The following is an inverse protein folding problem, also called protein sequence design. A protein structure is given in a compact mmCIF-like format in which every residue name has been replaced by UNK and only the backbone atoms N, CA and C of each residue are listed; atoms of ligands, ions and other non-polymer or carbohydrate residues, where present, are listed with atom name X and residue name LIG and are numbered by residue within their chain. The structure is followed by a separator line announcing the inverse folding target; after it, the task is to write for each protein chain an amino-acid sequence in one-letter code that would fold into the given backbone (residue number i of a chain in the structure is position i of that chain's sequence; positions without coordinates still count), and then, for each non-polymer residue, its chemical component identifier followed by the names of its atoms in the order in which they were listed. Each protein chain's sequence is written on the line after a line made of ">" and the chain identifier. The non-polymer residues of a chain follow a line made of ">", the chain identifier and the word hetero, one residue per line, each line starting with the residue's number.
data_IF_563187973867
#
_entry.id   IF_563187973867
#
_cell.length_a   1.000
_cell.length_b   1.000
_cell.length_c   1.000
_cell.angle_alpha   90.00
_cell.angle_beta   90.00
_cell.angle_gamma   90.00
#
_symmetry.space_group_name_H-M   'P 1'
#
loop_
_entity.id
_entity.type
_entity.pdbx_description
1 polymer ?
#
# COMPACT_ATOMS: atom_id res chain seq x y z
N UNK A 1 6.21 26.84 23.60
CA UNK A 1 5.25 26.02 24.93
C UNK A 1 4.74 26.62 25.75
N UNK A 2 5.58 27.64 26.59
CA UNK A 2 5.17 28.36 27.36
C UNK A 2 3.72 29.31 27.80
N UNK A 3 3.19 29.61 26.87
CA UNK A 3 2.00 30.27 26.32
C UNK A 3 0.81 29.82 26.85
N UNK A 4 0.96 28.01 26.53
CA UNK A 4 -0.04 27.45 26.67
C UNK A 4 -0.24 26.62 27.80
N UNK A 5 0.95 26.50 28.25
CA UNK A 5 1.40 26.18 29.86
C UNK A 5 0.81 26.54 30.75
N UNK A 6 0.65 27.88 30.57
CA UNK A 6 -0.18 29.08 31.30
C UNK A 6 -1.52 29.28 31.23
N UNK A 7 -1.91 29.02 29.96
CA UNK A 7 -3.26 29.33 30.10
C UNK A 7 -4.00 27.76 30.01
N UNK A 8 -3.00 26.69 30.16
CA UNK A 8 -4.15 25.65 31.17
C UNK A 8 -3.78 25.47 32.74
N UNK A 9 -2.93 26.30 33.17
CA UNK A 9 -2.83 26.41 34.83
C UNK A 9 -4.10 27.12 35.03
N UNK A 10 -3.83 28.75 34.58
CA UNK A 10 -4.89 29.73 35.20
C UNK A 10 -6.26 29.20 34.23
N UNK A 11 -6.67 28.24 33.23
CA UNK A 11 -8.41 27.80 33.09
C UNK A 11 -8.57 26.87 34.14
N UNK A 12 -7.94 25.43 33.86
CA UNK A 12 -7.76 24.15 34.28
C UNK A 12 -7.88 24.43 35.73
N UNK A 13 -6.97 25.64 36.36
CA UNK A 13 -6.61 25.19 38.30
C UNK A 13 -7.06 26.21 38.68
N UNK A 14 -6.59 27.31 38.46
CA UNK A 14 -6.50 28.80 39.16
C UNK A 14 -8.02 29.60 38.99
N UNK A 15 -8.79 29.57 37.94
CA UNK A 15 -9.97 29.74 38.00
C UNK A 15 -11.23 29.11 38.68
N UNK A 16 -11.11 27.63 38.78
CA UNK A 16 -12.49 27.32 39.50
C UNK A 16 -11.94 26.98 40.85
N UNK A 17 -10.51 27.00 41.15
CA UNK A 17 -10.35 27.20 43.09
C UNK A 17 -10.62 28.42 43.12
N UNK A 18 -10.27 29.42 42.63
CA UNK A 18 -10.93 31.25 43.11
C UNK A 18 -12.25 31.21 43.10
N UNK A 19 -13.24 30.80 42.21
CA UNK A 19 -14.36 31.12 42.27
C UNK A 19 -14.80 30.42 43.03
N UNK A 20 -14.82 29.27 43.79
CA UNK A 20 -15.25 28.07 44.79
C UNK A 20 -15.19 28.98 46.28
N UNK A 21 -13.58 28.69 46.26
CA UNK A 21 -13.39 29.01 47.32
C UNK A 21 -14.15 31.07 48.33
N UNK A 22 -14.16 31.34 46.99
CA UNK A 22 -14.87 32.47 47.22
C UNK A 22 -16.44 32.72 47.48
N UNK A 23 -16.95 31.68 47.08
CA UNK A 23 -18.61 30.97 46.84
C UNK A 23 -18.55 30.38 48.23
N UNK A 24 -17.72 29.78 48.21
CA UNK A 24 -18.21 28.65 49.64
C UNK A 24 -17.36 28.69 50.84
N UNK A 25 -16.19 29.26 51.25
CA UNK A 25 -15.72 29.44 52.22
C UNK A 25 -14.66 28.72 52.51
N UNK A 26 -15.40 27.03 51.73
CA UNK A 26 -14.72 26.31 51.99
C UNK A 26 -13.34 25.42 51.22
N UNK A 27 -12.11 24.91 52.06
CA UNK A 27 -10.58 24.97 51.49
C UNK A 27 -10.89 23.49 50.47
N UNK A 28 -11.89 22.23 51.51
CA UNK A 28 -11.94 21.44 50.59
C UNK A 28 -12.99 21.07 49.36
N UNK A 29 -14.24 22.14 49.06
CA UNK A 29 -14.70 22.28 48.01
C UNK A 29 -13.70 22.88 46.51
N UNK A 30 -13.10 23.88 47.39
CA UNK A 30 -11.95 24.76 46.16
C UNK A 30 -10.93 23.46 45.71
N UNK A 31 -10.86 22.91 46.48
CA UNK A 31 -9.60 21.37 46.08
C UNK A 31 -10.64 20.84 45.09
N UNK A 32 -11.67 20.19 45.18
CA UNK A 32 -12.06 19.51 44.30
C UNK A 32 -12.90 19.87 43.07
N UNK A 33 -13.04 21.21 42.72
CA UNK A 33 -13.34 21.84 42.11
C UNK A 33 -12.50 22.05 41.13
N UNK A 34 -11.16 22.11 41.46
CA UNK A 34 -9.63 22.59 40.99
C UNK A 34 -9.25 21.19 40.01
N UNK A 35 -9.31 19.75 40.72
CA UNK A 35 -9.23 18.90 40.45
C UNK A 35 -10.62 18.31 39.14
N UNK A 36 -11.81 18.88 39.62
CA UNK A 36 -12.37 18.51 38.01
C UNK A 36 -12.25 19.60 37.12
N UNK A 37 -11.85 20.58 37.41
CA UNK A 37 -11.31 21.34 35.88
C UNK A 37 -10.02 21.08 35.30
N UNK A 38 -9.20 20.40 36.21
CA UNK A 38 -8.11 19.65 35.26
C UNK A 38 -8.19 18.50 34.75
N UNK A 39 -9.15 17.93 35.04
CA UNK A 39 -9.72 16.57 34.07
C UNK A 39 -10.04 16.90 33.23
N UNK A 40 -11.03 17.86 33.28
CA UNK A 40 -11.58 18.06 32.19
C UNK A 40 -10.75 19.00 31.14
N UNK A 41 -10.02 19.57 31.49
CA UNK A 41 -8.78 20.54 30.52
C UNK A 41 -7.95 18.95 29.72
N UNK A 42 -7.59 17.87 30.77
CA UNK A 42 -6.91 17.25 30.33
C UNK A 42 -7.59 16.23 29.12
N UNK A 43 -9.02 16.01 29.63
CA UNK A 43 -9.89 15.05 28.81
C UNK A 43 -9.74 15.73 27.00
N UNK A 44 -10.31 17.40 27.25
CA UNK A 44 -10.33 17.89 25.91
C UNK A 44 -8.92 17.71 25.23
N UNK A 45 -7.96 18.12 25.68
CA UNK A 45 -6.17 17.97 25.13
C UNK A 45 -6.51 16.74 24.29
N UNK A 46 -6.74 15.46 25.15
CA UNK A 46 -6.67 14.19 24.84
C UNK A 46 -7.92 14.01 23.29
N UNK A 47 -8.62 14.55 23.82
CA UNK A 47 -9.85 15.19 22.66
C UNK A 47 -9.40 15.57 21.25
N UNK A 48 -9.08 16.43 21.68
CA UNK A 48 -8.19 17.36 20.39
C UNK A 48 -7.34 16.90 19.99
N UNK A 49 -6.25 15.74 20.96
CA UNK A 49 -5.06 15.87 19.67
C UNK A 49 -5.40 14.37 19.02
N UNK A 50 -6.59 13.64 19.59
CA UNK A 50 -7.03 12.24 19.09
C UNK A 50 -7.72 12.75 17.73
N UNK A 51 -8.52 13.91 17.57
CA UNK A 51 -9.18 14.24 16.42
C UNK A 51 -7.69 14.75 15.91
N UNK A 52 -6.65 15.30 16.08
CA UNK A 52 -5.55 15.78 15.07
C UNK A 52 -5.44 14.87 14.62
N UNK A 53 -5.08 13.78 15.19
CA UNK A 53 -4.37 12.29 14.87
C UNK A 53 -5.37 12.09 13.58
N UNK A 54 -6.79 11.62 13.96
CA UNK A 54 -7.51 11.23 12.83
C UNK A 54 -7.46 12.28 11.68
N UNK A 55 -7.29 13.61 11.49
CA UNK A 55 -7.74 14.17 10.68
C UNK A 55 -6.19 13.86 9.50
N UNK A 56 -5.28 13.91 10.33
CA UNK A 56 -3.54 13.64 10.03
C UNK A 56 -3.95 12.67 8.71
N UNK A 57 -4.09 11.64 9.47
CA UNK A 57 -4.72 10.32 9.06
C UNK A 57 -5.46 10.31 7.60
N UNK A 58 -6.06 10.82 7.93
CA UNK A 58 -7.17 11.33 6.44
C UNK A 58 -6.77 12.01 5.52
N UNK A 59 -5.57 13.13 6.14
CA UNK A 59 -5.13 14.25 4.71
C UNK A 59 -3.79 13.39 4.06
N UNK A 60 -3.03 12.43 5.17
CA UNK A 60 -1.86 11.16 4.34
C UNK A 60 -2.53 10.51 3.49
N UNK A 61 -3.86 9.75 3.63
CA UNK A 61 -4.08 8.86 3.36
C UNK A 61 -5.33 9.41 1.58
N UNK A 62 -5.83 10.57 1.73
CA UNK A 62 -5.94 11.46 0.46
C UNK A 62 -4.53 11.69 -0.45
N UNK A 63 -3.76 12.12 0.16
CA UNK A 63 -2.60 12.40 -0.74
C UNK A 63 -1.94 11.01 -1.07
N UNK A 64 -1.67 10.04 -0.26
CA UNK A 64 -1.32 8.97 -0.96
C UNK A 64 -2.16 8.15 -1.90
N UNK A 65 -3.90 8.66 -2.14
CA UNK A 65 -4.79 8.02 -2.95
C UNK A 65 -4.33 8.93 -4.53
N UNK A 66 -3.96 9.99 -4.13
CA UNK A 66 -3.67 11.20 -5.13
C UNK A 66 -2.95 10.69 -6.04
N UNK A 67 -1.77 10.79 -5.17
CA UNK A 67 -0.65 10.02 -5.92
C UNK A 67 -0.52 8.65 -6.72
N UNK A 68 -1.00 7.57 -5.63
CA UNK A 68 -1.33 6.29 -6.84
C UNK A 68 -2.11 6.37 -7.72
N UNK A 69 -3.36 7.09 -8.19
CA UNK A 69 -3.63 8.00 -9.14
C UNK A 69 -3.03 8.21 -9.95
N UNK A 70 -2.32 8.78 -10.03
CA UNK A 70 -1.69 9.69 -10.71
C UNK A 70 -0.10 8.33 -11.46
N UNK A 71 0.19 7.82 -10.68
CA UNK A 71 0.87 7.00 -11.12
C UNK A 71 0.37 5.68 -11.79
N UNK A 72 -0.87 5.46 -11.55
CA UNK A 72 -1.32 4.55 -12.35
C UNK A 72 -2.22 5.08 -13.71
N UNK A 73 -2.14 6.37 -13.64
CA UNK A 73 -2.67 6.92 -15.04
C UNK A 73 -0.98 7.02 -15.80
N UNK A 74 -0.06 7.12 -15.59
CA UNK A 74 1.19 6.97 -16.16
C UNK A 74 1.20 5.96 -16.63
N UNK A 75 0.72 4.44 -15.61
CA UNK A 75 1.13 3.15 -15.98
C UNK A 75 -0.09 2.71 -17.22
N UNK A 76 -1.15 3.69 -17.35
CA UNK A 76 -2.21 3.25 -18.68
C UNK A 76 -1.60 3.74 -19.47
N UNK A 77 -0.91 5.26 -19.55
CA UNK A 77 -0.32 5.56 -20.84
C UNK A 77 0.77 5.16 -21.76
N UNK A 78 2.04 4.09 -20.72
CA UNK A 78 2.83 3.72 -21.07
C UNK A 78 3.10 2.73 -22.53
N UNK A 79 3.74 2.71 -23.63
CA UNK A 79 4.17 1.95 -24.30
C UNK A 79 4.14 0.78 -24.05
N UNK A 80 3.72 -0.77 -24.04
CA UNK A 80 3.71 -2.01 -24.52
C UNK A 80 5.63 -2.29 -23.69
N UNK A 81 6.41 -1.95 -24.69
CA UNK A 81 7.55 -2.67 -24.04
C UNK A 81 8.32 -1.44 -22.62
N UNK A 82 7.69 -0.27 -22.79
CA UNK A 82 8.09 0.29 -21.49
C UNK A 82 7.07 -0.38 -20.29
N UNK A 83 5.66 -0.90 -20.54
CA UNK A 83 5.27 -1.57 -19.25
C UNK A 83 5.87 -2.62 -18.71
N UNK A 84 6.83 -3.13 -19.98
CA UNK A 84 7.73 -4.47 -19.46
C UNK A 84 8.67 -4.08 -18.71
N UNK A 85 9.36 -2.96 -19.29
CA UNK A 85 10.24 -2.64 -18.67
C UNK A 85 10.23 -2.55 -17.14
N UNK A 86 8.56 -1.43 -16.89
CA UNK A 86 7.98 -1.49 -15.34
C UNK A 86 8.03 -2.39 -14.83
N UNK A 87 7.77 -3.82 -15.84
CA UNK A 87 7.47 -4.35 -14.44
C UNK A 87 9.14 -5.41 -14.29
N UNK A 88 9.63 -5.72 -15.17
CA UNK A 88 11.33 -5.60 -15.07
C UNK A 88 11.24 -5.43 -13.73
N UNK A 89 11.69 -3.52 -13.73
CA UNK A 89 12.11 -3.15 -12.70
C UNK A 89 11.45 -3.05 -11.11
N UNK A 90 10.54 -3.45 -11.03
CA UNK A 90 9.77 -3.66 -10.32
C UNK A 90 9.59 -5.05 -9.80
N UNK A 91 10.23 -6.20 -10.10
CA UNK A 91 10.63 -7.70 -10.13
C UNK A 91 12.10 -7.64 -9.34
N UNK A 92 12.99 -6.75 -10.03
CA UNK A 92 14.35 -6.46 -9.65
C UNK A 92 14.37 -5.67 -8.15
N UNK A 93 13.26 -5.17 -8.37
CA UNK A 93 13.45 -4.11 -6.58
C UNK A 93 13.10 -4.82 -5.53
N UNK A 94 12.12 -6.09 -5.72
CA UNK A 94 11.90 -7.54 -4.87
C UNK A 94 12.69 -8.51 -5.21
N UNK A 95 14.49 -8.08 -6.04
CA UNK A 95 15.31 -9.01 -5.71
C UNK A 95 15.41 -9.82 -6.38
N UNK A 96 14.97 -9.90 -7.81
CA UNK A 96 14.59 -11.18 -8.98
C UNK A 96 15.68 -10.47 -9.49
N UNK A 97 16.62 -11.89 -10.50
CA UNK A 97 16.73 -11.88 -11.82
C UNK A 97 16.22 -11.51 -12.76
N UNK A 98 15.82 -10.48 -13.73
CA UNK A 98 15.39 -10.43 -14.58
C UNK A 98 15.82 -9.76 -16.16
N UNK A 99 15.73 -11.13 -17.11
CA UNK A 99 15.94 -10.95 -18.32
C UNK A 99 14.71 -10.98 -19.82
N UNK A 100 14.88 -10.36 -20.67
CA UNK A 100 13.87 -10.12 -21.30
C UNK A 100 13.82 -11.35 -22.53
N UNK A 101 12.87 -12.04 -23.02
CA UNK A 101 12.97 -12.84 -24.14
C UNK A 101 13.27 -12.11 -25.29
N UNK A 102 13.37 -12.88 -26.14
CA UNK A 102 13.54 -12.65 -27.71
C UNK A 102 11.91 -12.40 -28.14
N UNK A 103 12.06 -11.58 -29.20
CA UNK A 103 10.83 -11.24 -29.86
C UNK A 103 10.05 -11.54 -30.96
N UNK A 104 11.07 -12.76 -30.99
CA UNK A 104 10.17 -14.04 -31.91
C UNK A 104 10.72 -15.16 -31.03
N UNK A 105 9.59 -16.44 -31.53
CA UNK A 105 9.60 -17.28 -30.53
C UNK A 105 9.37 -17.40 -28.92
N UNK A 106 8.58 -16.49 -28.50
CA UNK A 106 8.85 -15.83 -26.75
C UNK A 106 7.37 -16.78 -26.00
N UNK A 107 6.96 -17.39 -27.02
CA UNK A 107 5.53 -18.19 -26.40
C UNK A 107 4.93 -17.40 -25.86
N UNK A 108 5.00 -16.11 -25.75
CA UNK A 108 3.95 -15.09 -25.26
C UNK A 108 4.48 -15.13 -23.55
N UNK A 109 5.67 -14.92 -23.85
CA UNK A 109 6.49 -14.54 -22.46
C UNK A 109 7.43 -13.21 -22.14
N UNK A 110 7.16 -12.47 -22.06
CA UNK A 110 7.84 -11.29 -22.20
C UNK A 110 9.32 -11.10 -21.31
N UNK A 111 9.28 -11.76 -19.80
CA UNK A 111 10.41 -11.75 -19.01
C UNK A 111 10.14 -13.49 -18.30
N UNK A 112 11.46 -13.83 -18.18
CA UNK A 112 12.02 -14.60 -17.28
C UNK A 112 12.87 -14.01 -16.02
N UNK A 113 12.40 -14.29 -14.67
CA UNK A 113 12.47 -13.84 -13.34
C UNK A 113 12.96 -14.95 -12.56
N UNK A 114 14.14 -14.92 -12.06
CA UNK A 114 15.02 -15.91 -10.91
C UNK A 114 15.24 -15.24 -9.55
N UNK A 115 14.88 -16.21 -8.57
CA UNK A 115 15.24 -16.09 -7.37
C UNK A 115 15.06 -17.35 -6.67
N UNK A 116 16.47 -17.45 -5.81
CA UNK A 116 16.61 -18.71 -4.94
C UNK A 116 16.49 -20.26 -5.44
N UNK A 117 16.57 -20.58 -6.55
CA UNK A 117 15.89 -21.39 -8.01
C UNK A 117 14.94 -21.61 -8.33
N UNK A 118 13.92 -21.14 -7.87
CA UNK A 118 12.78 -20.33 -8.82
C UNK A 118 12.88 -19.78 -10.02
N UNK A 119 12.19 -20.21 -11.10
CA UNK A 119 12.48 -19.35 -12.70
C UNK A 119 10.71 -19.54 -12.89
N UNK A 120 10.31 -17.98 -13.08
CA UNK A 120 9.18 -17.24 -13.36
C UNK A 120 8.92 -17.08 -14.44
N UNK A 121 8.28 -17.55 -15.52
CA UNK A 121 7.33 -16.66 -16.58
C UNK A 121 6.56 -15.87 -16.64
N UNK A 122 6.92 -14.34 -16.86
CA UNK A 122 6.35 -13.40 -16.97
C UNK A 122 5.39 -12.81 -18.19
N UNK A 123 4.25 -12.92 -18.49
CA UNK A 123 3.49 -11.81 -19.51
C UNK A 123 2.99 -10.93 -19.35
N UNK A 124 3.14 -9.74 -20.04
CA UNK A 124 2.89 -8.26 -19.56
C UNK A 124 1.77 -7.96 -20.92
N UNK A 125 0.89 -7.69 -20.07
CA UNK A 125 -0.27 -6.74 -20.71
C UNK A 125 -1.42 -5.36 -20.67
N UNK A 126 -0.24 -4.71 -21.57
CA UNK A 126 -0.94 -2.94 -21.43
C UNK A 126 -2.31 -2.99 -22.26
N UNK A 127 -2.92 -2.91 -21.72
CA UNK A 127 -4.51 -3.11 -22.16
C UNK A 127 -5.68 -1.98 -21.72
N UNK A 128 -6.22 -1.54 -22.68
CA UNK A 128 -7.34 -0.79 -22.40
C UNK A 128 -8.96 -1.83 -21.77
N UNK A 129 -8.91 -2.77 -21.97
CA UNK A 129 -9.55 -3.50 -21.29
C UNK A 129 -8.93 -4.44 -20.47
N UNK A 130 -10.39 -5.61 -19.43
CA UNK A 130 -9.39 -6.89 -18.69
C UNK A 130 -9.14 -7.79 -20.28
N UNK A 131 -8.06 -8.31 -19.41
CA UNK A 131 -7.16 -9.56 -19.87
C UNK A 131 -8.15 -10.92 -20.10
N UNK A 132 -8.30 -11.14 -21.06
CA UNK A 132 -9.27 -12.61 -21.39
C UNK A 132 -8.19 -13.74 -21.03
N UNK A 133 -8.54 -15.02 -21.50
CA UNK A 133 -8.03 -16.56 -21.20
C UNK A 133 -6.39 -16.84 -22.31
N UNK A 134 -6.58 -16.03 -23.26
CA UNK A 134 -5.11 -16.10 -24.05
C UNK A 134 -3.76 -15.67 -23.69
N UNK A 135 -3.77 -14.93 -22.87
CA UNK A 135 -3.17 -14.35 -22.21
C UNK A 135 -2.32 -15.30 -20.86
N UNK A 136 -3.55 -15.97 -20.61
CA UNK A 136 -3.19 -17.41 -19.67
C UNK A 136 -2.79 -18.71 -20.13
N UNK A 137 -3.63 -19.28 -21.46
CA UNK A 137 -2.43 -20.12 -22.13
C UNK A 137 -1.32 -19.54 -22.53
N UNK A 138 -0.81 -19.18 -23.80
CA UNK A 138 0.41 -17.51 -23.74
C UNK A 138 1.44 -18.44 -22.61
N UNK A 139 1.16 -17.91 -21.72
CA UNK A 139 2.41 -17.68 -20.84
C UNK A 139 2.26 -19.01 -20.05
N UNK A 140 1.40 -19.76 -20.06
CA UNK A 140 1.68 -21.81 -19.10
C UNK A 140 2.33 -22.36 -20.32
N UNK A 141 1.53 -21.88 -21.38
CA UNK A 141 2.57 -23.22 -22.42
C UNK A 141 4.19 -22.18 -22.30
N UNK A 142 4.32 -21.15 -22.56
CA UNK A 142 5.76 -20.69 -22.63
C UNK A 142 6.62 -20.75 -21.44
N UNK A 143 5.73 -21.10 -20.58
CA UNK A 143 7.23 -21.17 -18.99
C UNK A 143 6.77 -22.98 -19.48
N UNK A 144 6.70 -23.49 -19.73
CA UNK A 144 7.01 -25.16 -19.84
C UNK A 144 8.15 -24.99 -20.75
N UNK A 145 8.14 -24.10 -22.11
CA UNK A 145 9.08 -24.29 -23.02
C UNK A 145 10.21 -23.23 -22.76
N UNK A 146 10.14 -22.07 -21.83
CA UNK A 146 11.55 -21.83 -21.21
C UNK A 146 11.91 -22.64 -19.55
N UNK A 147 11.92 -23.62 -19.26
CA UNK A 147 11.34 -24.66 -18.32
C UNK A 147 11.09 -23.70 -16.74
N UNK A 148 10.46 -23.20 -17.09
CA UNK A 148 9.93 -21.92 -15.63
C UNK A 148 9.12 -22.74 -14.91
N UNK A 149 9.40 -22.91 -13.34
CA UNK A 149 8.46 -23.59 -12.52
C UNK A 149 7.19 -22.38 -12.02
N UNK A 150 6.73 -21.09 -12.78
CA UNK A 150 5.69 -20.42 -12.39
C UNK A 150 5.63 -19.57 -13.74
N UNK A 151 3.89 -19.77 -13.86
CA UNK A 151 3.69 -18.81 -14.66
C UNK A 151 3.03 -17.33 -14.34
N UNK A 152 2.90 -16.34 -14.22
CA UNK A 152 2.47 -14.94 -14.46
C UNK A 152 2.07 -14.02 -15.55
N UNK A 153 0.84 -13.41 -15.14
CA UNK A 153 0.39 -12.58 -16.40
C UNK A 153 0.22 -11.39 -15.25
N UNK A 154 0.41 -9.96 -16.17
CA UNK A 154 0.92 -8.70 -15.23
C UNK A 154 0.03 -7.99 -15.84
N UNK A 155 -1.28 -7.01 -16.06
CA UNK A 155 -1.50 -6.71 -16.59
C UNK A 155 -2.03 -5.02 -16.00
N UNK A 156 -2.01 -3.67 -16.34
CA UNK A 156 -2.78 -2.17 -15.75
C UNK A 156 -3.92 -2.74 -15.53
N UNK A 157 -4.89 -3.57 -16.20
CA UNK A 157 -6.28 -3.72 -15.91
C UNK A 157 -6.58 -4.84 -15.05
N UNK A 158 -7.78 -5.62 -14.99
CA UNK A 158 -8.42 -7.03 -14.53
C UNK A 158 -8.23 -7.81 -15.47
N UNK A 159 -8.43 -9.02 -14.86
CA UNK A 159 -9.21 -10.28 -15.70
C UNK A 159 -10.56 -10.69 -15.90
N UNK A 160 -10.62 -11.44 -17.21
CA UNK A 160 -11.82 -12.09 -17.18
C UNK A 160 -12.48 -12.89 -15.78
N UNK A 161 -13.59 -13.45 -16.47
CA UNK A 161 -13.79 -14.57 -15.13
C UNK A 161 -13.45 -15.72 -15.70
N UNK A 162 -13.43 -15.78 -16.73
CA UNK A 162 -12.81 -16.86 -17.66
C UNK A 162 -11.07 -17.23 -17.20
N UNK A 163 -10.33 -15.61 -17.23
CA UNK A 163 -9.11 -16.21 -17.35
C UNK A 163 -9.02 -16.34 -15.83
N UNK A 164 -9.56 -15.70 -15.02
CA UNK A 164 -9.29 -16.27 -13.42
C UNK A 164 -9.40 -17.78 -13.58
N UNK A 165 -10.51 -18.18 -14.07
CA UNK A 165 -10.72 -19.90 -13.64
C UNK A 165 -9.59 -20.81 -14.79
N UNK A 166 -9.36 -20.37 -15.31
CA UNK A 166 -8.73 -21.21 -16.29
C UNK A 166 -6.68 -21.03 -15.41
N UNK A 167 -6.66 -19.99 -15.00
CA UNK A 167 -5.14 -19.40 -14.17
C UNK A 167 -5.17 -20.26 -12.73
N UNK A 168 -6.42 -20.50 -12.17
CA UNK A 168 -6.55 -21.29 -10.96
C UNK A 168 -5.82 -22.67 -11.66
N UNK A 169 -6.99 -23.06 -12.96
CA UNK A 169 -6.62 -24.68 -12.84
C UNK A 169 -5.03 -24.63 -13.19
N UNK A 170 -4.17 -23.82 -14.16
CA UNK A 170 -3.14 -23.60 -14.16
C UNK A 170 -1.67 -23.54 -13.52
N UNK A 171 -2.76 -23.21 -12.27
CA UNK A 171 -1.84 -22.15 -11.12
C UNK A 171 -0.83 -21.34 -11.46
N UNK A 172 -1.46 -20.18 -12.66
CA UNK A 172 -0.89 -19.37 -13.08
C UNK A 172 -1.56 -18.25 -12.10
N UNK A 173 -0.21 -17.32 -11.81
CA UNK A 173 -0.70 -15.90 -11.18
C UNK A 173 -0.87 -14.99 -11.57
N UNK A 174 -1.98 -14.05 -11.17
CA UNK A 174 -2.53 -13.09 -12.27
C UNK A 174 -2.27 -11.79 -10.78
N UNK A 175 -1.79 -10.44 -11.50
CA UNK A 175 -0.80 -9.77 -10.93
C UNK A 175 -1.76 -8.52 -11.92
N UNK A 176 -3.25 -7.78 -11.44
CA UNK A 176 -3.69 -6.60 -12.15
C UNK A 176 -4.05 -5.28 -11.39
N UNK A 177 -4.80 -4.26 -11.64
CA UNK A 177 -4.45 -3.11 -11.03
C UNK A 177 -4.08 -2.72 -9.74
N UNK A 178 -4.40 -3.64 -9.16
CA UNK A 178 -4.74 -3.35 -7.40
C UNK A 178 -4.03 -3.75 -7.31
N UNK A 179 -2.85 -4.75 -7.53
CA UNK A 179 -1.49 -5.47 -7.27
C UNK A 179 -0.25 -3.97 -7.55
N UNK A 180 -0.47 -3.56 -9.16
CA UNK A 180 0.24 -2.81 -9.54
C UNK A 180 0.35 -1.27 -8.66
N UNK A 181 -0.94 -1.09 -8.26
CA UNK A 181 -1.03 0.09 -7.86
C UNK A 181 -0.48 -0.01 -6.64
N UNK A 182 -0.07 -1.09 -5.82
CA UNK A 182 0.78 -1.46 -4.69
C UNK A 182 2.07 -1.27 -4.85
N UNK A 183 2.46 -1.76 -5.90
CA UNK A 183 3.87 -1.39 -6.24
C UNK A 183 4.39 -0.11 -6.90
N UNK A 184 3.77 0.34 -7.81
CA UNK A 184 3.69 2.30 -7.63
C UNK A 184 3.45 3.12 -6.34
N UNK A 185 3.21 2.77 -5.69
CA UNK A 185 2.86 3.58 -4.22
C UNK A 185 4.03 3.36 -3.68
N UNK A 186 5.15 1.67 -3.62
CA UNK A 186 6.30 1.42 -2.90
C UNK A 186 7.62 2.17 -3.53
N UNK A 187 7.12 2.29 -4.72
CA UNK A 187 8.65 3.38 -5.53
C UNK A 187 8.68 4.68 -5.86
N UNK A 188 7.18 5.52 -5.05
CA UNK A 188 6.89 6.69 -5.02
C UNK A 188 7.45 7.66 -3.63
N UNK A 189 8.16 6.50 -2.91
CA UNK A 189 8.65 7.65 -1.82
C UNK A 189 8.58 6.89 -0.32
N UNK A 190 8.37 5.79 -0.18
CA UNK A 190 8.76 4.62 1.41
C UNK A 190 9.89 4.56 1.17
N UNK A 191 11.01 4.48 2.11
CA UNK A 191 12.13 3.31 2.47
C UNK A 191 11.52 2.23 2.40
N UNK A 192 12.31 1.30 2.24
CA UNK A 192 12.19 0.16 1.68
C UNK A 192 12.56 -0.49 2.83
N UNK A 193 12.14 -0.76 3.96
CA UNK A 193 11.67 -1.61 5.21
C UNK A 193 11.61 -2.98 4.51
N UNK A 194 13.32 -3.63 4.86
CA UNK A 194 12.84 -5.12 4.53
C UNK A 194 12.54 -6.13 4.47
N UNK A 195 11.01 -5.43 5.83
CA UNK A 195 9.72 -6.32 6.15
C UNK A 195 8.50 -6.20 5.19
N UNK A 196 8.61 -5.41 4.70
CA UNK A 196 7.43 -5.66 3.63
C UNK A 196 7.56 -6.03 2.30
N UNK A 197 8.98 -6.46 1.83
CA UNK A 197 9.22 -6.92 0.94
C UNK A 197 8.89 -8.61 0.77
N UNK A 198 9.04 -9.33 1.86
CA UNK A 198 8.69 -10.65 2.16
C UNK A 198 7.09 -10.74 1.83
N UNK A 199 5.95 -10.45 1.53
CA UNK A 199 4.56 -10.39 1.63
C UNK A 199 4.12 -10.45 -0.23
N UNK A 200 5.12 -9.86 -0.51
CA UNK A 200 4.61 -9.34 -2.33
C UNK A 200 5.07 -10.49 -3.53
N UNK A 201 5.58 -11.26 -3.33
CA UNK A 201 6.38 -12.28 -4.32
C UNK A 201 6.21 -13.59 -3.54
N UNK A 202 6.00 -14.03 -2.58
CA UNK A 202 5.97 -15.60 -1.46
C UNK A 202 5.36 -16.22 -2.43
N UNK A 203 5.84 -16.93 -3.49
CA UNK A 203 4.69 -18.11 -3.50
C UNK A 203 4.42 -18.83 -2.50
N UNK A 204 3.53 -19.39 -2.87
CA UNK A 204 2.88 -20.16 -1.76
C UNK A 204 3.36 -21.37 -1.82
N UNK A 205 3.96 -21.82 -0.93
CA UNK A 205 4.95 -23.24 -0.52
C UNK A 205 3.93 -24.31 -0.06
N UNK A 206 2.43 -23.82 0.21
CA UNK A 206 1.85 -25.13 0.47
C UNK A 206 0.80 -25.72 -0.50
N UNK A 207 1.62 -26.84 -1.16
CA UNK A 207 0.89 -27.57 -1.89
C UNK A 207 1.72 -28.84 -1.98
#
# INVERSE_FOLDING_TARGET
>A
MDKILGSLVVFGFALPWFFTQSATGSVPAGAAAAMAGLVATVGVLLWLSAQRDRFRVRLQRRRDLKCASSAMAAVDEMPGVEFEEFVAAQLRTAGWSVSHTASTGDYGVDLIARKGGTRMAVQCKRLARAVGVAAVQQVVSGALHHRCNHAVVVTNQGFTKAARQLASTHRCRLVGREQLHIWTRTSAGAPIDGSASRTRFEVDRSG
#
